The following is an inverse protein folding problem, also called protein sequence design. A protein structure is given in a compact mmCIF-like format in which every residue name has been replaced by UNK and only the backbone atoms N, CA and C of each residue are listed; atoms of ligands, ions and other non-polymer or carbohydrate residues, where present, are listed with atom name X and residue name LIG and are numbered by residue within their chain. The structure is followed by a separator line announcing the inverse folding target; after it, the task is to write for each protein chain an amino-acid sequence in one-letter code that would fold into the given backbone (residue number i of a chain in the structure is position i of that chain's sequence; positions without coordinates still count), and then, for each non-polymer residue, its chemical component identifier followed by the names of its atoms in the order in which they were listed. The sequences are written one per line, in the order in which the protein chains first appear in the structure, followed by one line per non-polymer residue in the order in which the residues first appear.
data_IF_777407544251
#
_entry.id   IF_777407544251
#
_cell.length_a   1.000
_cell.length_b   1.000
_cell.length_c   1.000
_cell.angle_alpha   90.00
_cell.angle_beta   90.00
_cell.angle_gamma   90.00
#
_symmetry.space_group_name_H-M   'P 1'
#
loop_
_entity.id
_entity.type
_entity.pdbx_description
1 polymer ?
#
# COMPACT_ATOMS: atom_id res chain seq x y z
N UNK A 1 -60.70 -25.75 57.51
CA UNK A 1 -61.15 -25.49 55.66
C UNK A 1 -59.96 -25.17 55.12
N UNK A 2 -59.33 -26.02 54.60
CA UNK A 2 -58.36 -26.02 53.47
C UNK A 2 -58.34 -25.32 52.08
N UNK A 3 -57.59 -24.41 51.98
CA UNK A 3 -57.64 -24.16 50.66
C UNK A 3 -56.05 -24.03 50.44
N UNK A 4 -55.80 -25.36 49.27
CA UNK A 4 -54.49 -25.49 48.85
C UNK A 4 -54.21 -24.42 47.63
N UNK A 5 -52.96 -23.40 47.46
CA UNK A 5 -52.68 -23.01 46.48
C UNK A 5 -51.72 -23.82 45.57
N UNK A 6 -52.51 -23.90 44.30
CA UNK A 6 -51.56 -25.16 43.41
C UNK A 6 -50.30 -23.69 42.23
N UNK A 7 -49.75 -24.40 42.40
CA UNK A 7 -48.05 -23.60 41.98
C UNK A 7 -48.53 -24.60 40.99
N UNK A 8 -48.08 -23.04 39.48
CA UNK A 8 -47.80 -23.72 38.26
C UNK A 8 -47.02 -23.32 37.69
N UNK A 9 -46.37 -24.67 37.19
CA UNK A 9 -44.76 -24.01 36.42
C UNK A 9 -45.10 -23.74 35.15
N UNK A 10 -44.11 -22.29 35.60
CA UNK A 10 -44.00 -21.48 34.42
C UNK A 10 -42.53 -22.29 33.41
N UNK A 11 -42.89 -22.45 32.15
CA UNK A 11 -41.77 -23.21 31.27
C UNK A 11 -40.39 -22.50 31.36
N UNK A 12 -39.20 -23.22 30.95
CA UNK A 12 -38.32 -21.92 30.61
C UNK A 12 -38.16 -21.27 29.34
N UNK A 13 -37.81 -20.03 29.63
CA UNK A 13 -38.26 -19.22 28.31
C UNK A 13 -36.70 -19.70 27.77
N UNK A 14 -36.73 -20.01 26.46
CA UNK A 14 -35.30 -20.51 25.54
C UNK A 14 -34.88 -18.95 25.57
N UNK A 15 -33.52 -19.41 25.45
CA UNK A 15 -32.27 -18.54 25.35
C UNK A 15 -32.34 -18.46 23.93
N UNK A 16 -32.23 -17.06 23.34
CA UNK A 16 -32.26 -17.09 22.03
C UNK A 16 -30.66 -17.35 21.93
N UNK A 17 -30.07 -17.78 21.12
CA UNK A 17 -28.22 -17.60 20.55
C UNK A 17 -28.32 -16.52 19.69
N UNK A 18 -27.05 -16.03 20.25
CA UNK A 18 -26.10 -14.63 19.70
C UNK A 18 -25.92 -15.44 18.69
N UNK A 19 -26.32 -14.54 17.57
CA UNK A 19 -25.44 -14.73 16.26
C UNK A 19 -23.86 -15.08 16.36
N UNK A 20 -23.48 -16.18 15.74
CA UNK A 20 -22.09 -16.70 15.95
C UNK A 20 -21.56 -16.51 14.81
N UNK A 21 -20.68 -15.95 14.85
CA UNK A 21 -19.78 -15.34 13.30
C UNK A 21 -18.98 -16.58 13.10
N UNK A 22 -19.52 -17.32 11.67
CA UNK A 22 -18.89 -18.63 10.95
C UNK A 22 -17.08 -18.50 10.82
N UNK A 23 -17.35 -19.83 11.13
CA UNK A 23 -15.38 -19.91 10.79
C UNK A 23 -15.60 -20.12 9.23
N UNK A 24 -15.10 -19.28 8.19
CA UNK A 24 -14.75 -19.86 6.95
C UNK A 24 -14.17 -21.20 7.18
N UNK A 25 -14.24 -22.51 6.14
CA UNK A 25 -13.53 -23.59 5.80
C UNK A 25 -12.87 -23.15 4.60
N UNK A 26 -11.28 -23.63 4.93
CA UNK A 26 -10.93 -23.36 3.89
C UNK A 26 -11.52 -23.78 2.09
N UNK A 27 -10.95 -23.05 0.97
CA UNK A 27 -11.44 -23.90 -0.09
C UNK A 27 -10.92 -25.38 -0.64
N UNK A 28 -11.36 -26.23 -0.75
CA UNK A 28 -11.05 -27.38 -2.04
C UNK A 28 -10.75 -27.24 -2.55
N UNK A 29 -9.15 -27.49 -3.04
CA UNK A 29 -8.85 -27.66 -4.62
C UNK A 29 -9.36 -27.97 -5.70
N UNK A 30 -9.74 -26.76 -6.05
CA UNK A 30 -10.75 -27.50 -8.19
C UNK A 30 -8.78 -27.11 -8.85
N UNK A 31 -8.52 -27.97 -9.68
CA UNK A 31 -7.12 -27.69 -10.36
C UNK A 31 -7.17 -26.75 -11.31
N UNK A 32 -6.56 -25.70 -10.79
CA UNK A 32 -6.32 -24.42 -12.38
C UNK A 32 -4.78 -24.93 -12.36
N UNK A 33 -4.09 -25.16 -13.52
CA UNK A 33 -2.86 -25.38 -14.08
C UNK A 33 -2.17 -24.01 -14.04
N UNK A 34 -1.11 -24.49 -12.53
CA UNK A 34 -0.11 -24.02 -12.24
C UNK A 34 0.92 -23.28 -13.57
N UNK A 35 0.68 -21.74 -13.73
CA UNK A 35 1.61 -21.45 -14.81
C UNK A 35 3.06 -20.96 -13.28
N UNK A 36 3.98 -21.66 -13.62
CA UNK A 36 5.50 -21.10 -12.78
C UNK A 36 5.78 -20.08 -12.83
N UNK A 37 5.93 -19.75 -11.22
CA UNK A 37 6.14 -17.92 -11.32
C UNK A 37 7.59 -18.60 -11.52
N UNK A 38 8.22 -17.70 -12.56
CA UNK A 38 9.61 -17.38 -12.97
C UNK A 38 10.13 -16.54 -11.75
N UNK A 39 10.27 -17.03 -10.28
CA UNK A 39 12.21 -16.50 -9.76
C UNK A 39 13.31 -17.29 -10.74
N UNK A 40 13.80 -15.50 -11.59
CA UNK A 40 14.58 -16.11 -12.47
C UNK A 40 15.79 -15.95 -11.52
N UNK A 41 16.18 -17.36 -10.99
CA UNK A 41 17.86 -17.71 -10.43
C UNK A 41 18.93 -17.08 -11.83
N UNK A 42 19.72 -16.69 -11.30
CA UNK A 42 21.00 -16.50 -12.52
C UNK A 42 21.89 -18.10 -12.87
N UNK A 43 21.42 -18.29 -14.21
CA UNK A 43 22.57 -18.73 -14.84
C UNK A 43 22.33 -18.63 -16.20
N UNK A 44 23.54 -18.13 -17.04
CA UNK A 44 24.15 -17.71 -18.71
C UNK A 44 22.64 -18.48 -19.58
N UNK A 45 21.81 -17.86 -20.48
CA UNK A 45 21.61 -18.05 -22.14
C UNK A 45 21.44 -16.55 -22.83
N UNK A 46 22.29 -16.62 -24.20
CA UNK A 46 21.46 -15.26 -24.72
C UNK A 46 20.26 -15.92 -25.38
N UNK A 47 19.33 -15.32 -24.74
CA UNK A 47 18.20 -15.37 -25.38
C UNK A 47 16.87 -14.15 -24.49
N UNK A 48 17.18 -13.24 -23.31
CA UNK A 48 16.22 -12.89 -22.64
C UNK A 48 16.10 -11.48 -22.43
N UNK A 49 16.19 -11.24 -24.22
CA UNK A 49 15.69 -9.56 -24.35
C UNK A 49 14.18 -9.45 -24.97
N UNK A 50 13.98 -10.11 -25.24
CA UNK A 50 12.51 -10.16 -25.20
C UNK A 50 11.28 -9.80 -24.01
N UNK A 51 11.75 -11.12 -22.88
CA UNK A 51 10.68 -11.05 -21.87
C UNK A 51 10.78 -9.65 -21.19
N UNK A 52 12.02 -8.74 -21.13
CA UNK A 52 11.84 -8.01 -20.75
C UNK A 52 10.98 -7.16 -20.92
N UNK A 53 11.33 -6.76 -22.87
CA UNK A 53 10.44 -5.49 -23.33
C UNK A 53 9.06 -5.93 -23.03
N UNK A 54 8.18 -6.85 -23.26
CA UNK A 54 6.84 -7.31 -22.58
C UNK A 54 7.06 -6.98 -21.21
N UNK A 55 7.95 -7.31 -20.20
CA UNK A 55 7.42 -6.73 -18.88
C UNK A 55 7.12 -5.37 -18.83
N UNK A 56 8.06 -4.88 -19.41
CA UNK A 56 8.26 -3.15 -19.76
C UNK A 56 6.41 -2.81 -20.30
N UNK A 57 6.67 -3.47 -21.87
CA UNK A 57 5.04 -2.61 -22.21
C UNK A 57 4.01 -3.38 -20.86
N UNK A 58 4.04 -4.02 -20.63
CA UNK A 58 2.80 -4.45 -19.71
C UNK A 58 2.76 -3.51 -18.52
N UNK A 59 3.95 -3.05 -18.10
CA UNK A 59 4.07 -1.93 -17.47
C UNK A 59 3.39 -0.61 -17.65
N UNK A 60 3.55 -0.63 -19.12
CA UNK A 60 2.84 0.83 -20.04
C UNK A 60 1.42 1.26 -19.67
N UNK A 61 1.14 2.27 -19.05
CA UNK A 61 -0.52 2.43 -19.28
C UNK A 61 -1.13 2.51 -20.53
N UNK A 62 -0.56 2.67 -21.38
CA UNK A 62 -1.30 2.64 -22.98
C UNK A 62 -1.35 1.02 -23.17
N UNK A 63 -0.49 0.36 -23.46
CA UNK A 63 -0.73 -0.86 -23.27
C UNK A 63 -1.63 -1.60 -21.92
N UNK A 64 -1.35 -1.73 -20.87
CA UNK A 64 -2.42 -1.94 -20.05
C UNK A 64 -4.00 -1.63 -20.16
N UNK A 65 -4.09 -0.67 -20.43
CA UNK A 65 -5.27 0.10 -21.06
C UNK A 65 -5.81 -0.73 -22.42
N UNK A 66 -5.01 -1.17 -23.47
CA UNK A 66 -5.54 -1.71 -24.29
C UNK A 66 -5.82 -3.16 -24.49
N UNK A 67 -4.75 -3.83 -23.03
CA UNK A 67 -4.64 -5.14 -22.77
C UNK A 67 -5.65 -5.50 -21.67
N UNK A 68 -6.18 -4.34 -20.92
CA UNK A 68 -7.69 -4.18 -20.22
C UNK A 68 -8.83 -4.31 -21.08
N UNK A 69 -8.56 -3.17 -22.04
CA UNK A 69 -10.25 -3.40 -23.13
C UNK A 69 -10.26 -4.73 -23.90
N UNK A 70 -9.16 -5.44 -24.40
CA UNK A 70 -9.21 -6.57 -24.97
C UNK A 70 -9.78 -8.04 -23.79
N UNK A 71 -9.34 -7.80 -22.60
CA UNK A 71 -9.73 -8.52 -21.79
C UNK A 71 -11.26 -8.16 -20.72
N UNK A 72 -11.93 -6.95 -21.00
CA UNK A 72 -12.88 -7.05 -20.63
C UNK A 72 -14.18 -7.58 -21.05
N UNK A 73 -14.22 -9.38 -20.48
CA UNK A 73 -14.92 -9.97 -19.80
C UNK A 73 -15.94 -9.27 -18.75
N UNK A 74 -17.00 -8.47 -19.03
CA UNK A 74 -17.66 -7.95 -18.17
C UNK A 74 -17.79 -8.91 -17.11
N UNK A 75 -17.95 -10.55 -16.99
CA UNK A 75 -18.17 -11.85 -16.68
C UNK A 75 -17.25 -11.84 -15.42
N UNK A 76 -15.63 -11.53 -15.95
CA UNK A 76 -14.41 -11.61 -15.37
C UNK A 76 -14.84 -10.69 -14.05
N UNK A 77 -15.21 -8.99 -14.41
CA UNK A 77 -14.93 -7.84 -13.57
C UNK A 77 -15.80 -8.24 -12.62
N UNK A 78 -17.06 -8.57 -13.17
CA UNK A 78 -18.09 -9.04 -12.07
C UNK A 78 -17.74 -10.31 -10.61
N UNK A 79 -17.06 -10.62 -10.95
CA UNK A 79 -16.75 -12.01 -10.81
C UNK A 79 -15.54 -11.23 -9.36
N UNK A 80 -14.60 -10.61 -10.01
CA UNK A 80 -13.81 -9.59 -9.06
C UNK A 80 -14.36 -8.89 -8.18
N UNK A 81 -15.26 -8.36 -8.36
CA UNK A 81 -16.28 -7.09 -7.40
C UNK A 81 -16.41 -8.07 -6.54
N UNK A 82 -17.12 -9.23 -7.18
CA UNK A 82 -17.59 -10.25 -5.75
C UNK A 82 -16.84 -10.62 -4.64
N UNK A 83 -15.43 -10.78 -5.42
CA UNK A 83 -14.73 -11.31 -4.21
C UNK A 83 -14.02 -9.77 -3.83
N UNK A 84 -13.76 -8.62 -4.21
CA UNK A 84 -13.31 -7.43 -3.77
C UNK A 84 -14.22 -6.34 -3.99
N UNK A 85 -15.63 -6.43 -3.07
CA UNK A 85 -16.34 -5.46 -3.11
C UNK A 85 -15.51 -4.18 -3.41
N UNK A 86 -16.65 -3.00 -3.51
CA UNK A 86 -16.25 -1.59 -2.83
C UNK A 86 -16.42 -1.06 -1.54
N UNK A 87 -15.15 -0.75 -1.27
CA UNK A 87 -15.18 0.40 0.23
C UNK A 87 -16.42 0.60 0.37
N UNK A 88 -16.99 1.71 -0.37
CA UNK A 88 -17.52 2.81 -0.36
C UNK A 88 -19.20 1.97 -0.34
N UNK A 89 -19.17 1.02 -1.40
CA UNK A 89 -21.09 0.16 -1.24
C UNK A 89 -20.78 -0.58 -0.01
N UNK A 90 -19.46 -0.53 0.65
CA UNK A 90 -19.60 -1.83 1.62
C UNK A 90 -19.50 -1.31 3.12
N UNK A 91 -19.16 0.04 3.30
CA UNK A 91 -18.84 1.02 4.13
C UNK A 91 -19.11 0.36 5.49
N UNK A 92 -20.57 0.40 5.36
CA UNK A 92 -21.21 0.22 7.06
C UNK A 92 -20.39 -1.33 7.39
N UNK A 93 -20.61 -2.41 6.79
CA UNK A 93 -19.20 -3.44 6.98
C UNK A 93 -18.01 -3.24 7.32
N UNK A 94 -16.82 -2.41 6.31
CA UNK A 94 -15.97 -2.02 7.02
C UNK A 94 -16.00 -1.37 8.15
N UNK A 95 -16.56 -0.30 8.21
CA UNK A 95 -16.67 0.02 9.74
C UNK A 95 -17.03 -0.94 11.31
N UNK A 96 -18.25 -1.75 10.97
CA UNK A 96 -18.52 -2.61 11.81
C UNK A 96 -17.47 -3.32 12.57
N UNK A 97 -16.89 -3.36 11.59
CA UNK A 97 -15.80 -4.16 12.09
C UNK A 97 -14.46 -3.67 13.08
N UNK A 98 -14.53 -2.03 12.89
CA UNK A 98 -14.01 -1.09 14.02
C UNK A 98 -14.45 -0.95 15.30
N UNK A 99 -15.68 -1.17 15.92
CA UNK A 99 -16.65 -1.18 16.82
C UNK A 99 -15.63 -2.06 18.34
N UNK A 100 -15.12 -0.81 19.19
CA UNK A 100 -13.91 -0.85 20.34
C UNK A 100 -12.93 -1.13 19.83
N UNK A 101 -12.46 -0.99 18.67
CA UNK A 101 -10.84 -1.65 18.50
C UNK A 101 -10.46 0.40 17.88
N UNK A 102 -9.18 0.52 18.02
CA UNK A 102 -8.37 1.67 17.66
C UNK A 102 -8.08 1.64 15.96
N UNK A 103 -8.55 2.77 15.21
CA UNK A 103 -8.00 2.63 13.64
C UNK A 103 -6.79 2.87 13.67
N UNK A 104 -5.96 2.52 13.00
CA UNK A 104 -4.92 3.42 12.26
C UNK A 104 -5.11 3.07 10.35
N UNK A 105 -4.63 4.41 10.29
CA UNK A 105 -5.09 4.59 8.71
C UNK A 105 -3.16 4.93 8.01
N UNK A 106 -3.24 4.04 7.16
CA UNK A 106 -1.76 3.97 6.23
C UNK A 106 -2.50 3.66 4.75
N UNK A 107 -1.99 4.91 3.98
CA UNK A 107 -2.30 5.81 2.69
C UNK A 107 -0.70 5.19 2.04
N UNK A 108 -0.73 4.64 0.94
CA UNK A 108 -0.27 4.74 -0.40
C UNK A 108 0.22 6.04 -0.89
N UNK A 109 0.87 6.86 -1.37
CA UNK A 109 1.19 7.79 -2.26
C UNK A 109 0.62 7.90 -4.12
N UNK A 110 0.94 7.55 -4.91
CA UNK A 110 1.39 7.50 -6.11
C UNK A 110 0.33 6.68 -6.82
N UNK A 111 -1.06 7.10 -6.95
CA UNK A 111 -2.31 6.50 -7.74
C UNK A 111 -3.48 6.22 -6.70
N UNK A 112 -2.55 6.66 -5.10
CA UNK A 112 -3.83 6.32 -4.14
C UNK A 112 -4.02 7.71 -3.94
N UNK A 113 -3.71 8.62 -3.39
CA UNK A 113 -3.81 10.11 -3.30
C UNK A 113 -3.20 11.23 -3.67
N UNK A 114 -2.59 10.67 -5.14
CA UNK A 114 -2.62 11.64 -6.09
C UNK A 114 -2.57 10.78 -7.58
N UNK A 115 -3.31 10.97 -8.52
CA UNK A 115 -3.30 10.56 -9.85
C UNK A 115 -2.11 9.89 -10.16
N UNK A 116 -2.04 9.37 -11.04
CA UNK A 116 -0.54 8.80 -11.70
C UNK A 116 -0.53 9.90 -13.09
N UNK A 117 0.61 10.38 -12.80
CA UNK A 117 1.09 11.57 -14.05
C UNK A 117 2.33 10.83 -14.73
N UNK A 118 2.70 11.65 -15.81
CA UNK A 118 4.08 11.73 -16.62
C UNK A 118 4.77 12.05 -15.61
N UNK A 119 4.81 13.22 -15.39
CA UNK A 119 5.98 13.73 -14.63
C UNK A 119 5.72 13.56 -13.33
N UNK A 120 6.73 12.71 -12.39
CA UNK A 120 6.55 11.75 -10.99
C UNK A 120 7.04 13.63 -10.42
N UNK A 121 7.43 14.58 -10.50
CA UNK A 121 7.52 15.95 -9.78
C UNK A 121 6.36 16.89 -10.32
N UNK A 122 5.13 16.35 -10.71
CA UNK A 122 3.89 16.71 -11.06
C UNK A 122 2.50 15.87 -10.11
N UNK A 123 3.50 14.93 -9.72
CA UNK A 123 2.01 14.25 -9.04
C UNK A 123 1.56 15.12 -7.80
N UNK A 124 1.37 16.19 -7.53
CA UNK A 124 0.93 17.03 -6.69
C UNK A 124 -0.87 16.57 -5.58
N UNK A 125 -0.97 16.59 -4.49
CA UNK A 125 -2.15 15.88 -3.67
C UNK A 125 -2.89 17.17 -4.04
N UNK A 126 -3.65 17.16 -4.42
CA UNK A 126 -4.87 17.95 -4.17
C UNK A 126 -5.22 18.77 -2.76
N UNK A 127 -5.69 20.08 -3.05
CA UNK A 127 -5.88 20.77 -1.62
C UNK A 127 -7.12 19.94 -0.46
N UNK A 128 -8.01 19.67 -1.58
CA UNK A 128 -9.37 18.99 -1.01
C UNK A 128 -8.89 17.07 -0.74
N UNK A 129 -8.00 17.12 -1.19
CA UNK A 129 -7.36 15.62 -0.80
C UNK A 129 -6.32 15.79 0.59
N UNK A 130 -5.83 16.96 0.63
CA UNK A 130 -4.87 17.70 1.76
C UNK A 130 -5.75 17.63 2.99
N UNK A 131 -6.74 18.35 2.75
CA UNK A 131 -8.04 18.50 3.78
C UNK A 131 -8.64 16.91 4.11
N UNK A 132 -8.72 16.12 3.02
CA UNK A 132 -9.74 14.94 3.54
C UNK A 132 -8.25 13.95 4.69
N UNK A 133 -7.08 14.03 4.06
CA UNK A 133 -5.94 13.22 5.14
C UNK A 133 -5.85 13.73 6.48
N UNK A 134 -5.78 15.20 6.20
CA UNK A 134 -6.03 16.28 7.15
C UNK A 134 -6.98 16.13 7.94
N UNK A 135 -7.78 15.56 8.11
CA UNK A 135 -9.17 15.27 8.52
C UNK A 135 -9.30 14.15 9.39
N UNK A 136 -8.79 12.84 8.33
CA UNK A 136 -8.55 11.60 9.21
C UNK A 136 -7.30 11.26 10.22
N UNK A 137 -6.47 12.39 9.63
CA UNK A 137 -5.39 12.47 10.82
C UNK A 137 -5.77 12.91 12.16
N UNK A 138 -6.93 14.11 12.71
CA UNK A 138 -7.02 14.47 13.35
C UNK A 138 -8.15 13.39 14.27
N UNK A 139 -8.44 12.21 13.85
CA UNK A 139 -9.27 10.96 14.63
C UNK A 139 -8.30 9.74 14.42
N UNK A 140 -7.54 9.54 13.55
CA UNK A 140 -6.91 8.22 14.05
C UNK A 140 -5.29 8.22 13.44
N UNK A 141 -4.98 7.68 13.52
CA UNK A 141 -2.69 7.56 13.80
C UNK A 141 -3.14 7.30 12.45
N UNK A 142 -2.29 8.11 11.47
CA UNK A 142 -2.21 8.31 10.16
C UNK A 142 -1.03 8.26 9.26
N UNK A 143 -0.42 7.48 8.32
CA UNK A 143 0.76 7.25 7.86
C UNK A 143 0.88 7.01 6.39
N UNK A 144 1.34 7.76 5.68
CA UNK A 144 1.97 7.53 4.31
C UNK A 144 2.91 6.68 4.30
N UNK A 145 2.83 6.15 3.30
CA UNK A 145 3.77 4.50 2.87
C UNK A 145 3.73 4.79 1.29
N UNK A 146 5.37 5.40 0.88
CA UNK A 146 5.79 5.25 -0.16
C UNK A 146 6.71 5.32 -1.34
N UNK A 147 6.70 4.95 -2.16
CA UNK A 147 8.52 4.17 -2.95
C UNK A 147 9.36 5.71 -3.10
N UNK A 148 8.61 7.05 -2.98
CA UNK A 148 9.38 8.39 -2.95
C UNK A 148 10.37 8.82 -2.10
N UNK A 149 11.47 9.30 -1.49
CA UNK A 149 11.85 9.65 -0.78
C UNK A 149 11.11 10.46 0.30
N UNK A 150 11.37 10.46 1.47
CA UNK A 150 10.38 11.36 2.73
C UNK A 150 10.94 12.98 2.15
N UNK A 151 12.23 13.38 2.77
CA UNK A 151 12.54 14.65 2.84
C UNK A 151 13.72 14.81 1.92
N UNK A 152 13.47 16.11 2.06
CA UNK A 152 14.20 17.51 0.49
C UNK A 152 15.65 16.76 0.99
N UNK A 153 16.76 16.59 0.12
CA UNK A 153 17.70 17.18 -0.48
C UNK A 153 18.09 18.16 -1.34
N UNK A 154 19.16 18.84 -1.35
CA UNK A 154 19.25 19.64 -2.54
C UNK A 154 19.05 18.81 -3.85
N UNK A 155 18.95 17.75 -4.20
CA UNK A 155 19.58 17.53 -5.49
C UNK A 155 18.12 16.53 -5.93
N UNK A 156 17.03 16.31 -5.09
CA UNK A 156 15.41 15.77 -5.22
C UNK A 156 14.77 16.77 -5.04
N UNK A 157 13.90 16.79 -5.85
CA UNK A 157 12.82 18.18 -6.14
C UNK A 157 11.02 17.03 -5.95
N UNK A 158 11.48 15.62 -5.45
CA UNK A 158 10.18 15.11 -5.49
C UNK A 158 9.61 14.52 -3.99
N UNK A 159 9.75 14.69 -3.35
CA UNK A 159 9.35 14.11 -1.68
C UNK A 159 7.97 14.09 -1.44
N UNK A 160 7.75 13.43 -0.96
CA UNK A 160 6.24 12.78 -0.42
C UNK A 160 6.06 13.93 0.42
N UNK A 161 6.72 14.78 1.53
CA UNK A 161 6.63 15.11 2.38
C UNK A 161 5.96 16.36 2.04
N UNK A 162 6.90 16.94 0.82
CA UNK A 162 6.69 18.44 0.28
C UNK A 162 5.40 18.43 -0.53
N UNK A 163 4.62 17.41 -1.29
CA UNK A 163 3.49 17.10 -1.31
C UNK A 163 2.67 17.03 -0.55
N UNK A 164 2.37 16.74 0.76
CA UNK A 164 1.60 15.61 1.21
C UNK A 164 1.15 17.04 2.56
N UNK A 165 2.91 17.72 2.66
CA UNK A 165 2.46 19.10 3.60
C UNK A 165 1.94 18.86 4.87
N UNK A 166 2.03 17.77 5.59
CA UNK A 166 1.30 17.42 6.96
C UNK A 166 2.32 17.19 8.62
N UNK A 167 2.70 18.15 9.16
CA UNK A 167 3.80 17.20 9.90
C UNK A 167 3.42 16.07 11.11
N UNK A 168 1.89 16.18 11.10
CA UNK A 168 0.95 15.73 12.31
C UNK A 168 0.96 14.10 11.46
N UNK A 169 1.41 13.45 10.18
CA UNK A 169 1.64 12.67 10.26
C UNK A 169 2.86 11.49 10.09
N UNK A 170 2.65 10.12 10.25
CA UNK A 170 3.95 8.94 9.95
C UNK A 170 4.24 9.53 8.29
N UNK A 171 5.77 8.96 7.81
CA UNK A 171 6.03 8.69 7.24
C UNK A 171 6.88 8.22 6.75
N UNK A 172 6.74 6.99 5.69
CA UNK A 172 7.29 6.08 5.58
C UNK A 172 7.86 5.96 4.21
N UNK A 173 9.02 6.38 3.81
CA UNK A 173 9.33 6.67 2.35
C UNK A 173 10.45 5.83 2.07
N UNK A 174 10.99 6.02 0.56
CA UNK A 174 11.32 4.62 0.12
C UNK A 174 11.50 3.15 0.30
N UNK A 175 9.95 3.17 0.00
CA UNK A 175 9.67 1.69 0.33
C UNK A 175 9.36 1.14 1.87
N UNK A 176 9.37 2.52 2.34
CA UNK A 176 9.54 1.93 4.12
C UNK A 176 10.40 1.94 4.68
N UNK A 177 11.81 1.96 3.80
CA UNK A 177 13.31 2.31 4.74
C UNK A 177 13.66 3.54 5.47
N UNK A 178 12.97 4.37 4.70
CA UNK A 178 12.93 5.94 5.52
C UNK A 178 11.80 6.36 6.48
N UNK A 179 12.10 5.67 7.55
CA UNK A 179 10.57 5.76 8.12
C UNK A 179 10.45 6.90 9.39
N UNK A 180 10.01 8.16 9.44
CA UNK A 180 9.81 9.24 10.52
C UNK A 180 8.49 9.36 10.90
N UNK A 181 7.98 9.46 12.40
CA UNK A 181 7.30 10.09 12.81
C UNK A 181 7.04 11.81 13.20
N UNK A 182 5.73 12.27 13.76
CA UNK A 182 5.67 13.69 13.85
C UNK A 182 6.18 13.85 15.11
N UNK A 183 6.86 14.98 15.35
CA UNK A 183 7.43 15.72 16.51
C UNK A 183 6.40 15.58 17.71
N UNK A 184 5.64 15.85 17.53
CA UNK A 184 4.68 15.84 18.76
C UNK A 184 4.24 14.40 18.71
N UNK A 185 3.55 13.67 19.69
CA UNK A 185 3.01 12.01 19.91
C UNK A 185 1.37 12.25 19.49
N UNK A 186 1.14 11.74 18.84
CA UNK A 186 -0.32 10.97 18.45
C UNK A 186 -1.16 11.32 19.90
N UNK A 187 -2.44 11.67 19.90
CA UNK A 187 -2.94 11.81 21.50
C UNK A 187 -3.54 10.52 22.54
N UNK A 188 -3.69 9.52 21.60
CA UNK A 188 -4.54 8.41 21.25
C UNK A 188 -3.03 6.92 21.15
N UNK A 189 -1.66 7.33 21.11
CA UNK A 189 -1.06 6.29 21.23
C UNK A 189 -0.99 5.68 22.37
N UNK A 190 -0.72 3.97 22.31
CA UNK A 190 -0.49 3.47 23.59
C UNK A 190 1.06 3.32 24.31
N UNK A 191 1.96 3.83 23.31
CA UNK A 191 2.88 3.90 24.06
C UNK A 191 3.66 5.32 24.37
N UNK A 192 3.64 5.50 25.57
CA UNK A 192 4.01 6.47 26.28
C UNK A 192 5.27 7.47 25.64
N UNK A 193 5.96 6.51 24.92
CA UNK A 193 7.25 6.98 23.97
C UNK A 193 7.23 7.19 22.73
N UNK A 194 6.19 7.32 22.12
CA UNK A 194 5.57 7.63 20.75
C UNK A 194 6.69 9.30 19.88
N UNK A 195 7.53 9.87 21.15
CA UNK A 195 7.68 10.70 20.65
C UNK A 195 9.45 10.46 19.37
N UNK A 196 9.64 10.74 18.32
CA UNK A 196 11.02 10.62 17.56
C UNK A 196 10.79 9.54 17.21
N UNK A 197 10.13 8.75 16.17
CA UNK A 197 10.26 7.70 15.66
C UNK A 197 11.06 8.20 14.49
N UNK A 198 12.24 7.89 14.75
CA UNK A 198 12.90 7.50 13.32
C UNK A 198 13.60 6.13 12.91
N UNK A 199 13.83 5.54 11.95
CA UNK A 199 13.72 3.96 11.56
C UNK A 199 13.93 4.19 9.84
N UNK A 200 15.64 3.47 9.56
CA UNK A 200 16.59 3.26 8.72
C UNK A 200 16.85 2.24 8.85
N UNK A 201 16.58 1.16 8.60
CA UNK A 201 16.98 -0.15 8.48
C UNK A 201 18.23 -0.60 7.26
N UNK A 202 18.26 0.37 6.14
CA UNK A 202 18.83 0.20 5.24
C UNK A 202 20.39 1.18 5.45
N UNK A 203 20.77 2.07 6.55
CA UNK A 203 21.44 3.38 6.23
C UNK A 203 22.89 3.02 5.94
N UNK A 204 23.50 1.68 6.57
CA UNK A 204 24.76 1.16 5.75
C UNK A 204 24.98 1.06 4.21
N UNK A 205 23.96 1.08 3.68
CA UNK A 205 23.88 1.04 2.12
C UNK A 205 23.85 2.43 1.41
N UNK A 206 23.54 3.57 2.58
CA UNK A 206 23.94 5.10 1.43
C UNK A 206 24.87 5.05 0.71
N UNK A 207 26.17 4.96 0.94
CA UNK A 207 26.68 4.77 0.41
C UNK A 207 27.28 4.46 -1.13
N UNK A 208 26.62 3.33 -0.89
CA UNK A 208 26.15 2.17 -2.27
C UNK A 208 25.39 2.81 -3.15
N UNK A 209 24.28 2.98 -2.64
CA UNK A 209 22.94 3.83 -3.72
C UNK A 209 23.69 5.26 -4.30
N UNK A 210 24.37 6.10 -2.94
CA UNK A 210 25.12 7.15 -4.36
C UNK A 210 25.65 6.71 -4.98
N UNK A 211 26.63 6.28 -4.90
CA UNK A 211 27.14 5.45 -6.20
C UNK A 211 26.92 5.26 -7.63
N UNK A 212 25.60 4.08 -7.22
CA UNK A 212 25.11 3.10 -8.26
C UNK A 212 24.24 4.85 -8.82
N UNK A 213 23.55 5.50 -8.18
CA UNK A 213 23.15 6.68 -8.32
C UNK A 213 24.05 7.80 -9.81
N UNK A 214 25.04 7.98 -9.31
CA UNK A 214 26.23 8.33 -10.13
C UNK A 214 26.05 7.66 -10.90
N UNK A 215 26.61 6.76 -11.20
CA UNK A 215 26.89 5.76 -12.15
C UNK A 215 25.43 5.40 -13.16
N UNK A 216 24.24 5.36 -12.94
CA UNK A 216 23.43 5.44 -13.73
C UNK A 216 23.13 6.68 -13.94
N UNK A 217 23.26 7.99 -13.93
CA UNK A 217 22.99 8.81 -14.31
C UNK A 217 24.16 9.11 -15.45
N UNK A 218 25.12 8.94 -15.15
CA UNK A 218 26.23 8.83 -16.45
C UNK A 218 25.94 8.08 -17.22
N UNK A 219 25.72 6.73 -16.84
CA UNK A 219 25.21 5.42 -18.27
C UNK A 219 24.37 6.34 -19.04
N UNK A 220 23.34 6.86 -18.25
CA UNK A 220 21.84 7.11 -18.85
C UNK A 220 21.57 7.97 -19.81
N UNK A 221 23.00 9.04 -19.50
CA UNK A 221 22.48 10.66 -19.92
C UNK A 221 22.07 11.02 -21.54
N UNK A 222 22.57 9.37 -22.65
CA UNK A 222 22.28 9.95 -23.53
C UNK A 222 21.47 9.16 -23.77
N UNK A 223 20.23 8.66 -23.77
CA UNK A 223 19.00 8.13 -23.56
C UNK A 223 17.80 9.11 -23.26
N UNK A 224 17.22 9.81 -24.25
CA UNK A 224 16.34 10.53 -24.23
C UNK A 224 14.79 10.57 -23.63
N UNK A 225 14.46 11.11 -22.62
CA UNK A 225 13.32 11.00 -21.97
C UNK A 225 13.54 9.73 -20.39
N UNK A 226 15.29 9.33 -20.59
CA UNK A 226 15.31 8.78 -19.27
C UNK A 226 15.96 9.45 -18.03
N UNK A 227 14.90 9.79 -16.95
CA UNK A 227 15.05 9.75 -15.86
C UNK A 227 15.72 9.20 -14.77
N UNK A 228 17.36 9.50 -14.15
CA UNK A 228 17.51 8.45 -12.84
C UNK A 228 17.37 9.68 -11.62
N UNK A 229 16.32 8.98 -10.25
CA UNK A 229 15.82 9.83 -9.66
C UNK A 229 16.74 8.98 -8.20
N UNK A 230 17.30 9.97 -7.18
CA UNK A 230 17.91 9.44 -6.02
C UNK A 230 16.89 9.86 -5.12
N UNK A 231 16.03 8.91 -4.87
CA UNK A 231 15.02 8.06 -3.25
C UNK A 231 15.61 7.95 -2.34
N UNK A 232 16.92 8.23 -1.87
CA UNK A 232 17.78 7.93 -0.41
C UNK A 232 18.07 6.47 -0.42
N UNK A 233 17.18 5.30 -0.41
CA UNK A 233 17.91 4.53 -0.08
C UNK A 233 16.85 3.15 -1.15
N UNK A 234 16.80 3.82 -2.61
CA UNK A 234 16.04 3.25 -3.72
C UNK A 234 17.20 4.43 -4.70
N UNK A 235 17.50 3.89 -6.34
CA UNK A 235 17.40 4.35 -7.27
C UNK A 235 16.45 4.18 -8.21
N UNK A 236 15.79 5.26 -8.75
CA UNK A 236 14.38 5.04 -9.77
C UNK A 236 15.38 5.19 -10.78
N UNK A 237 15.22 4.25 -11.86
CA UNK A 237 15.22 5.07 -13.39
C UNK A 237 13.79 4.73 -14.40
N UNK A 238 13.47 6.06 -14.71
CA UNK A 238 12.23 6.21 -15.18
C UNK A 238 11.84 6.06 -16.56
N UNK A 239 11.02 5.58 -17.09
CA UNK A 239 11.30 5.08 -18.80
C UNK A 239 10.18 5.58 -19.63
N UNK A 240 9.68 6.33 -18.74
CA UNK A 240 8.12 6.37 -19.41
C UNK A 240 8.04 7.26 -20.72
N UNK A 241 8.80 8.43 -20.41
CA UNK A 241 9.28 9.39 -21.45
C UNK A 241 10.32 8.75 -22.65
N UNK A 242 10.89 7.64 -22.11
CA UNK A 242 11.81 6.91 -23.39
C UNK A 242 11.09 6.20 -24.58
N UNK A 243 11.54 6.33 -25.83
CA UNK A 243 11.49 5.71 -27.12
C UNK A 243 11.24 4.76 -26.81
N UNK A 244 10.25 3.40 -27.09
CA UNK A 244 9.93 2.03 -26.64
C UNK A 244 11.42 1.14 -27.51
N UNK A 245 11.78 1.80 -28.81
CA UNK A 245 12.95 1.24 -29.20
C UNK A 245 14.48 1.15 -28.31
N UNK A 246 14.26 1.93 -27.62
CA UNK A 246 15.53 2.18 -26.45
C UNK A 246 15.31 1.38 -24.97
N UNK A 247 13.79 0.74 -25.13
CA UNK A 247 13.90 0.24 -23.75
C UNK A 247 15.29 -1.04 -23.07
N UNK A 248 15.02 -2.00 -24.26
CA UNK A 248 16.25 -2.80 -24.18
C UNK A 248 17.28 -2.13 -23.85
N UNK A 249 18.01 -1.82 -24.46
CA UNK A 249 19.52 -0.36 -24.46
C UNK A 249 19.11 0.14 -22.94
N UNK A 250 18.16 0.44 -22.52
CA UNK A 250 18.36 1.19 -20.84
C UNK A 250 18.32 0.37 -20.29
N UNK A 251 17.59 -0.62 -20.05
CA UNK A 251 17.69 -2.10 -19.50
C UNK A 251 18.54 -2.70 -19.20
N UNK A 252 19.88 -2.91 -20.33
CA UNK A 252 20.86 -3.66 -20.24
C UNK A 252 21.84 -2.34 -19.52
N UNK A 253 21.87 -1.58 -19.87
CA UNK A 253 22.91 -0.09 -19.22
C UNK A 253 22.66 -0.36 -17.35
N UNK A 254 21.12 -0.57 -17.07
CA UNK A 254 21.24 -0.54 -15.65
C UNK A 254 21.50 -2.11 -15.69
N UNK A 255 21.12 -3.24 -15.78
CA UNK A 255 21.80 -4.00 -15.34
C UNK A 255 22.98 -4.28 -15.34
N UNK A 256 23.96 -3.61 -16.53
CA UNK A 256 25.47 -3.51 -16.17
C UNK A 256 25.60 -2.86 -15.15
N UNK A 257 25.17 -1.71 -15.04
CA UNK A 257 25.56 -1.02 -13.61
C UNK A 257 25.63 -2.04 -12.03
N UNK A 258 24.61 -2.72 -12.35
CA UNK A 258 24.13 -3.83 -11.34
C UNK A 258 24.89 -4.60 -10.89
N UNK A 259 25.67 -5.34 -12.44
CA UNK A 259 26.89 -6.47 -11.86
C UNK A 259 27.58 -6.68 -10.69
N UNK A 260 28.26 -4.87 -10.57
CA UNK A 260 29.37 -4.34 -9.44
C UNK A 260 28.74 -4.47 -7.92
N UNK A 261 27.43 -4.58 -7.70
CA UNK A 261 26.59 -4.66 -6.60
C UNK A 261 25.61 -5.70 -6.67
N UNK A 262 25.97 -6.74 -6.01
CA UNK A 262 25.62 -8.29 -5.47
C UNK A 262 24.68 -7.63 -4.02
N UNK A 263 24.78 -6.62 -3.38
CA UNK A 263 23.98 -6.72 -2.39
C UNK A 263 22.49 -5.87 -3.22
N UNK A 264 22.43 -5.13 -4.19
CA UNK A 264 21.22 -4.61 -4.64
C UNK A 264 20.58 -5.86 -5.65
N UNK A 265 19.51 -5.08 -5.36
CA UNK A 265 18.35 -5.72 -6.46
C UNK A 265 17.48 -5.15 -7.36
N UNK A 266 17.75 -5.53 -8.68
CA UNK A 266 16.70 -4.99 -9.67
C UNK A 266 15.18 -5.20 -9.57
N UNK A 267 14.11 -4.07 -9.51
CA UNK A 267 12.81 -4.30 -9.36
C UNK A 267 12.35 -3.42 -10.38
N UNK A 268 11.08 -4.29 -11.32
CA UNK A 268 10.57 -3.52 -12.20
C UNK A 268 8.62 -3.17 -11.49
N UNK A 269 9.22 -1.67 -11.72
CA UNK A 269 7.42 -0.76 -11.03
C UNK A 269 6.72 -0.37 -12.34
N UNK A 270 5.52 0.54 -12.45
CA UNK A 270 4.64 0.98 -13.07
C UNK A 270 5.74 1.60 -14.29
N UNK A 271 6.61 1.43 -15.38
CA UNK A 271 7.57 1.90 -16.35
C UNK A 271 8.50 2.98 -15.56
N UNK A 272 9.07 2.21 -14.39
CA UNK A 272 10.15 2.64 -13.76
C UNK A 272 10.89 1.16 -13.76
N UNK A 273 12.18 1.14 -13.41
CA UNK A 273 13.08 0.50 -12.78
C UNK A 273 13.86 0.91 -11.40
N UNK A 274 14.21 0.09 -10.43
CA UNK A 274 13.88 0.61 -9.14
C UNK A 274 15.19 -0.28 -8.41
N UNK A 275 16.20 0.51 -8.09
CA UNK A 275 17.41 -0.56 -7.05
C UNK A 275 17.28 -0.01 -6.33
N UNK A 276 17.34 -1.29 -5.09
CA UNK A 276 17.33 -1.54 -3.88
C UNK A 276 18.13 -1.74 -2.86
N UNK A 277 18.62 -2.02 -1.96
CA UNK A 277 19.46 -2.73 -0.65
C UNK A 277 18.67 -3.90 -0.83
N UNK A 278 19.15 -5.04 -0.95
CA UNK A 278 18.64 -6.96 -0.82
C UNK A 278 18.58 -6.62 0.55
N UNK A 279 17.76 -6.47 1.51
CA UNK A 279 17.23 -6.57 2.70
C UNK A 279 15.99 -7.42 2.56
N UNK A 280 15.20 -7.91 3.61
CA UNK A 280 14.45 -8.40 4.45
C UNK A 280 13.09 -7.38 4.65
N UNK A 281 12.70 -6.20 3.80
CA UNK A 281 11.79 -5.14 4.20
C UNK A 281 11.14 -4.77 2.36
N UNK A 282 9.90 -4.48 3.33
CA UNK A 282 8.98 -4.44 2.22
C UNK A 282 7.79 -3.09 3.06
N UNK A 283 6.88 -2.55 2.27
CA UNK A 283 5.76 -1.88 2.64
C UNK A 283 4.78 -2.61 3.54
N UNK A 284 5.23 -3.48 4.06
CA UNK A 284 4.27 -4.74 4.77
C UNK A 284 4.54 -4.66 6.43
N UNK A 285 6.31 -4.82 6.40
CA UNK A 285 7.48 -4.72 6.97
C UNK A 285 7.23 -3.30 7.98
N UNK A 286 7.28 -2.63 7.03
CA UNK A 286 7.00 -0.83 7.30
C UNK A 286 5.14 -0.68 8.48
N UNK A 287 4.69 -1.39 7.66
CA UNK A 287 3.37 -1.19 8.17
C UNK A 287 3.32 -2.05 10.19
N UNK A 288 3.90 -3.34 10.01
CA UNK A 288 4.18 -3.84 11.49
C UNK A 288 5.29 -2.88 11.98
N UNK A 289 5.77 -2.13 11.98
CA UNK A 289 6.55 -1.11 12.56
C UNK A 289 6.11 -0.49 12.83
N UNK A 290 5.35 0.42 12.22
CA UNK A 290 4.83 1.53 12.50
C UNK A 290 3.64 0.99 13.62
N UNK A 291 2.82 0.21 13.13
CA UNK A 291 1.81 -0.47 14.37
C UNK A 291 2.56 -0.54 15.99
N UNK A 292 3.87 -1.32 15.53
CA UNK A 292 4.24 -1.86 16.87
C UNK A 292 5.00 0.09 17.60
N UNK A 293 5.94 0.68 16.97
CA UNK A 293 5.95 2.59 17.15
C UNK A 293 4.72 2.55 17.89
N UNK A 294 3.34 2.32 17.52
CA UNK A 294 2.29 3.18 17.82
C UNK A 294 1.54 2.48 18.94
N UNK A 295 2.36 1.04 19.66
CA UNK A 295 1.77 0.15 20.76
C UNK A 295 0.74 -0.72 20.68
N UNK A 296 0.98 -1.12 19.46
CA UNK A 296 -0.14 -2.03 18.53
C UNK A 296 0.06 -3.29 18.22
N UNK A 297 1.56 -3.73 18.06
CA UNK A 297 2.36 -5.10 17.82
C UNK A 297 1.61 -6.26 17.35
N UNK A 298 0.85 -6.44 18.80
CA UNK A 298 -0.10 -7.89 19.01
C UNK A 298 -1.41 -7.51 19.53
N UNK A 299 -1.90 -6.06 19.49
CA UNK A 299 -2.84 -5.94 19.95
C UNK A 299 -4.09 -6.34 19.09
N UNK A 300 -5.53 -6.78 19.64
CA UNK A 300 -6.34 -7.44 18.86
C UNK A 300 -7.27 -5.76 18.97
N UNK A 301 -6.87 -5.22 19.88
CA UNK A 301 -7.91 -3.49 19.84
C UNK A 301 -7.48 -2.71 18.99
N UNK A 302 -7.07 -3.57 17.89
CA UNK A 302 -6.46 -2.22 16.40
C UNK A 302 -7.14 -2.91 15.15
N UNK A 303 -7.69 -1.86 14.18
CA UNK A 303 -7.74 -2.29 13.15
C UNK A 303 -7.37 -1.70 12.08
N UNK A 304 -6.08 -1.76 11.34
CA UNK A 304 -5.14 -1.20 10.78
C UNK A 304 -6.03 -1.38 9.39
N UNK A 305 -6.02 -0.25 8.30
CA UNK A 305 -6.43 0.16 7.38
C UNK A 305 -5.33 0.95 6.48
N UNK A 306 -5.04 -0.11 5.36
CA UNK A 306 -4.23 0.36 4.56
C UNK A 306 -4.94 0.44 3.05
N UNK A 307 -5.00 1.61 2.30
CA UNK A 307 -4.94 1.63 1.00
C UNK A 307 -4.01 2.07 0.19
N UNK A 308 -4.10 0.95 -1.20
CA UNK A 308 -2.68 1.39 -1.90
C UNK A 308 -3.71 1.03 -3.29
N UNK A 309 -2.64 1.39 -4.47
CA UNK A 309 -2.46 1.08 -5.90
C UNK A 309 -1.82 -0.30 -6.75
N UNK A 310 -0.29 -0.50 -5.91
CA UNK A 310 0.48 -0.76 -7.08
C UNK A 310 0.85 -2.22 -6.26
N UNK A 311 1.77 -2.97 -6.87
CA UNK A 311 1.98 -4.03 -6.57
C UNK A 311 2.84 -3.99 -4.94
N UNK A 312 3.78 -3.24 -4.45
CA UNK A 312 4.38 -2.85 -3.44
C UNK A 312 3.55 -3.14 -2.37
N UNK A 313 2.11 -2.28 -2.15
CA UNK A 313 1.02 -2.33 -1.45
C UNK A 313 0.42 -4.26 -0.82
N UNK A 314 0.67 -5.02 -1.75
CA UNK A 314 0.71 -6.16 -1.70
C UNK A 314 0.93 -6.81 -0.64
N UNK A 315 2.66 -6.14 -0.26
CA UNK A 315 3.08 -6.33 0.80
C UNK A 315 2.56 -6.26 2.00
N UNK A 316 1.84 -5.30 2.55
CA UNK A 316 0.75 -4.79 3.26
C UNK A 316 -0.44 -5.09 3.32
N UNK A 317 -1.10 -5.51 2.55
CA UNK A 317 -2.51 -6.22 2.57
C UNK A 317 -2.05 -7.92 3.11
N UNK A 318 -0.62 -8.32 2.24
CA UNK A 318 -0.46 -10.14 2.60
C UNK A 318 -0.38 -10.11 4.36
N UNK A 319 0.41 -9.09 4.91
CA UNK A 319 0.45 -8.77 6.32
C UNK A 319 -0.98 -9.00 7.08
N UNK A 320 -2.26 -7.81 6.81
CA UNK A 320 -3.25 -7.69 7.03
C UNK A 320 -3.75 -8.97 7.05
N UNK A 321 -3.89 -9.49 5.97
CA UNK A 321 -4.95 -10.78 5.94
C UNK A 321 -4.38 -11.99 6.80
N UNK A 322 -2.73 -11.86 6.91
CA UNK A 322 -2.02 -12.51 7.67
C UNK A 322 -2.44 -12.66 9.43
N UNK A 323 -2.68 -11.30 9.39
CA UNK A 323 -3.30 -10.67 10.92
C UNK A 323 -4.52 -11.14 11.69
N UNK A 324 -5.38 -11.12 10.53
CA UNK A 324 -7.02 -11.36 10.29
C UNK A 324 -7.47 -10.26 11.17
N UNK A 325 -7.02 -8.90 11.34
CA UNK A 325 -7.76 -8.16 11.93
C UNK A 325 -7.21 -6.94 11.44
N UNK A 326 -6.94 -6.62 9.85
CA UNK A 326 -6.42 -5.37 8.87
C UNK A 326 -7.93 -5.26 8.36
N UNK A 327 -7.68 -4.16 7.47
CA UNK A 327 -8.30 -3.98 6.09
C UNK A 327 -7.53 -3.59 5.02
N UNK A 328 -7.41 -3.87 4.24
CA UNK A 328 -6.84 -3.76 2.91
C UNK A 328 -8.03 -3.41 1.71
N UNK A 329 -7.35 -2.22 1.12
CA UNK A 329 -8.25 -1.59 0.09
C UNK A 329 -7.28 -1.57 -1.22
N UNK A 330 -7.70 -1.83 -2.31
CA UNK A 330 -6.68 -2.06 -3.46
C UNK A 330 -7.66 -1.06 -4.55
N UNK A 331 -6.90 0.39 -4.80
CA UNK A 331 -6.71 1.51 -5.87
C UNK A 331 -6.81 0.90 -7.51
N UNK A 332 -8.29 0.75 -7.78
CA UNK A 332 -8.00 -0.09 -9.36
C UNK A 332 -9.31 0.26 -9.92
N UNK A 333 -9.06 0.43 -11.00
CA UNK A 333 -10.28 0.41 -11.74
C UNK A 333 -10.31 -0.78 -12.38
N UNK A 334 -9.49 -1.75 -12.94
CA UNK A 334 -9.27 -2.91 -13.21
C UNK A 334 -9.21 -3.97 -11.99
N UNK A 335 -9.64 -5.37 -13.02
CA UNK A 335 -9.10 -6.39 -11.89
C UNK A 335 -7.42 -6.59 -11.38
N UNK A 336 -7.43 -6.49 -10.70
CA UNK A 336 -5.66 -7.27 -10.51
C UNK A 336 -6.05 -8.35 -9.38
N UNK A 337 -5.43 -9.40 -9.48
CA UNK A 337 -4.27 -10.14 -8.18
C UNK A 337 -4.44 -9.60 -7.21
N UNK A 338 -5.09 -9.80 -6.36
CA UNK A 338 -4.67 -8.78 -4.87
C UNK A 338 -5.35 -9.58 -3.65
N UNK A 339 -4.40 -8.89 -2.97
CA UNK A 339 -5.04 -9.90 -1.21
C UNK A 339 -5.82 -9.09 -0.58
N UNK A 340 -5.88 -7.34 -0.91
CA UNK A 340 -7.16 -6.58 -0.49
C UNK A 340 -8.21 -7.54 -0.06
N UNK A 341 -9.41 -7.02 0.76
CA UNK A 341 -10.69 -7.25 0.94
C UNK A 341 -11.56 -6.39 0.10
N UNK A 342 -11.11 -5.69 -0.22
CA UNK A 342 -11.73 -4.63 -0.74
C UNK A 342 -11.23 -3.41 -1.74
N UNK A 343 -12.05 -2.73 -2.93
CA UNK A 343 -11.79 -2.18 -3.50
C UNK A 343 -11.76 -0.68 -4.01
N UNK A 344 -11.28 0.10 -4.04
CA UNK A 344 -11.48 1.60 -4.58
C UNK A 344 -11.32 1.99 -6.18
N UNK A 345 -12.08 2.54 -7.15
CA UNK A 345 -12.13 2.57 -8.57
C UNK A 345 -10.44 3.75 -8.98
N UNK A 346 -10.30 5.14 -7.78
CA UNK A 346 -9.24 5.78 -8.41
C UNK A 346 -9.30 6.55 -7.18
N UNK A 347 -8.32 8.01 -6.84
CA UNK A 347 -7.84 8.73 -5.72
C UNK A 347 -9.45 9.43 -5.11
N UNK A 348 -9.84 9.68 -6.30
CA UNK A 348 -11.29 10.35 -5.70
C UNK A 348 -12.40 9.83 -4.98
N UNK A 349 -12.72 8.23 -5.11
CA UNK A 349 -13.37 7.63 -4.36
C UNK A 349 -12.73 7.28 -2.44
N UNK A 350 -11.00 7.50 -3.16
CA UNK A 350 -10.06 7.63 -2.10
C UNK A 350 -10.54 8.16 -1.13
N UNK A 351 -11.10 9.48 -1.28
CA UNK A 351 -10.85 11.12 -0.81
C UNK A 351 -12.54 10.74 0.03
N UNK A 352 -13.20 10.60 -0.56
CA UNK A 352 -14.76 9.89 -0.64
C UNK A 352 -14.80 9.37 0.79
N UNK A 353 -13.81 8.10 0.42
CA UNK A 353 -13.90 7.08 1.82
C UNK A 353 -13.30 8.09 3.14
N UNK A 354 -12.28 8.26 2.47
CA UNK A 354 -12.05 9.04 3.94
C UNK A 354 -12.70 9.97 4.87
N UNK A 355 -13.11 10.72 3.77
CA UNK A 355 -14.19 11.60 4.42
C UNK A 355 -15.31 11.12 5.34
N UNK A 356 -15.54 10.18 4.58
CA UNK A 356 -16.54 9.23 5.25
C UNK A 356 -16.51 8.26 6.43
N UNK A 357 -15.29 8.38 6.45
CA UNK A 357 -14.43 7.87 7.93
C UNK A 357 -14.54 8.94 8.97
N UNK A 358 -14.18 9.93 8.48
CA UNK A 358 -14.18 10.86 9.60
C UNK A 358 -15.82 11.19 10.08
N UNK A 359 -16.83 11.56 9.50
CA UNK A 359 -18.11 11.55 9.14
C UNK A 359 -18.80 10.64 10.30
N UNK A 360 -18.04 9.22 10.16
CA UNK A 360 -18.46 7.78 10.94
C UNK A 360 -18.26 8.16 12.36
N UNK A 361 -16.63 8.47 12.09
CA UNK A 361 -16.25 8.60 13.68
C UNK A 361 -16.29 9.82 14.81
N UNK A 362 -16.88 11.10 13.86
CA UNK A 362 -17.69 12.24 14.20
C UNK A 362 -19.19 11.86 15.20
N UNK A 363 -20.07 11.06 14.49
CA UNK A 363 -21.21 10.73 14.71
C UNK A 363 -21.35 9.60 15.72
N UNK A 364 -20.12 8.27 15.60
CA UNK A 364 -20.17 7.38 16.90
C UNK A 364 -19.38 8.00 17.97
N UNK A 365 -18.74 9.76 18.27
CA UNK A 365 -18.28 10.17 19.39
C UNK A 365 -19.45 11.11 19.96
N UNK A 366 -20.58 10.87 19.15
CA UNK A 366 -21.44 11.74 19.61
C UNK A 366 -22.46 11.39 19.84
N UNK A 367 -22.87 9.96 20.03
CA UNK A 367 -24.34 9.49 20.39
C UNK A 367 -23.63 8.86 22.25
N UNK A 368 -24.75 9.25 23.19
CA UNK A 368 -24.58 9.30 24.89
C UNK A 368 -24.33 7.45 24.68
N UNK A 369 -23.45 7.37 25.38
CA UNK A 369 -23.11 5.79 25.92
C UNK A 369 -24.13 6.03 27.23
N UNK A 370 -25.02 4.91 26.67
CA UNK A 370 -25.87 4.72 27.08
C UNK A 370 -25.43 3.90 28.93
#
# INVERSE_FOLDING_TARGET
MTKQAVVVPVPPEAAVPAPQLFPYPPPRAAGVRRKQCLQMSGAGAPGRVGGWVESMRASSPTHARAAAALADDDGRRAAWMVQHPSALGKFEQVVAASKGKQIVVFLDYDGTLSPIVDDPDAAYMSDTMRRAVRSVAKHFPTAIVSGRCRDKDELNLGQVFEFVKLAELYYAGSHGMDIKGPAKAYRHTKAAKAKGVLFQPASQFLPMIEQVHESLVEKTKDIPGAKVENNKFCVSVHFRRVDEKSWSALADMVKSVLKDYPKLKLTQGRMVFEVRPTIKWDKGKALEFLLESLGFADCADVLPFYIGDDRTDEDAFKVLRKRGNGVGILVSKHPKDTSASYSLQEPAEVMEFLLRLVEWERLSKARPKW
#
